data_IF_724959547564
#
_entry.id   IF_724959547564
#
_cell.length_a   1.000
_cell.length_b   1.000
_cell.length_c   1.000
_cell.angle_alpha   90.00
_cell.angle_beta   90.00
_cell.angle_gamma   90.00
#
_symmetry.space_group_name_H-M   'P 1'
#
loop_
_entity.id
_entity.type
_entity.pdbx_description
1 polymer ?
#
# COMPACT_ATOMS: atom_id res chain seq x y z
N UNK A 1 -71.13 -53.50 1.31
CA UNK A 1 -70.35 -53.99 2.18
C UNK A 1 -69.52 -54.54 0.83
N UNK A 2 -67.94 -54.36 0.75
CA UNK A 2 -67.56 -53.81 1.80
C UNK A 2 -66.27 -53.63 0.95
N UNK A 3 -65.16 -52.30 1.39
CA UNK A 3 -64.19 -51.44 0.22
C UNK A 3 -62.75 -52.61 1.20
N UNK A 4 -62.36 -52.80 0.22
CA UNK A 4 -60.55 -53.11 0.55
C UNK A 4 -59.75 -52.23 0.17
N UNK A 5 -59.32 -51.58 1.48
CA UNK A 5 -58.63 -50.65 0.78
C UNK A 5 -56.56 -51.45 0.71
N UNK A 6 -56.43 -51.08 -0.26
CA UNK A 6 -55.02 -51.37 -0.83
C UNK A 6 -53.93 -50.56 -0.36
N UNK A 7 -53.41 -50.28 0.79
CA UNK A 7 -51.93 -49.69 1.21
C UNK A 7 -51.28 -50.54 1.08
N UNK A 8 -50.10 -49.67 -0.13
CA UNK A 8 -48.85 -50.06 -1.14
C UNK A 8 -48.03 -49.69 0.06
N UNK A 9 -47.18 -50.93 1.27
CA UNK A 9 -45.97 -50.71 1.36
C UNK A 9 -44.34 -50.50 0.80
N UNK A 10 -44.77 -49.36 1.29
CA UNK A 10 -42.68 -48.94 0.84
C UNK A 10 -41.86 -49.94 1.09
N UNK A 11 -40.82 -50.06 0.51
CA UNK A 11 -40.03 -51.23 1.24
C UNK A 11 -38.83 -50.36 1.97
N UNK A 12 -38.40 -50.87 3.56
CA UNK A 12 -37.85 -50.10 4.40
C UNK A 12 -36.30 -49.82 4.13
N UNK A 13 -35.67 -50.07 2.98
CA UNK A 13 -34.07 -49.87 2.52
C UNK A 13 -34.44 -49.03 2.07
N UNK A 14 -35.65 -48.12 1.17
CA UNK A 14 -35.65 -46.75 0.39
C UNK A 14 -35.44 -45.17 1.25
N UNK A 15 -36.69 -46.21 2.57
CA UNK A 15 -36.28 -44.94 3.98
C UNK A 15 -34.33 -44.00 4.36
N UNK A 16 -33.85 -45.65 4.27
CA UNK A 16 -32.18 -44.84 4.28
C UNK A 16 -31.52 -44.04 3.44
N UNK A 17 -31.51 -44.64 1.98
CA UNK A 17 -31.48 -43.87 1.13
C UNK A 17 -31.64 -42.55 1.04
N UNK A 18 -33.11 -42.03 1.50
CA UNK A 18 -33.28 -40.68 1.25
C UNK A 18 -33.22 -39.96 2.41
N UNK A 19 -33.16 -40.53 3.48
CA UNK A 19 -32.54 -39.98 5.20
C UNK A 19 -30.77 -39.18 4.70
N UNK A 20 -30.32 -40.16 4.04
CA UNK A 20 -28.83 -39.74 3.35
C UNK A 20 -27.91 -38.95 2.39
N UNK A 21 -29.65 -38.76 1.73
CA UNK A 21 -29.93 -38.28 0.24
C UNK A 21 -30.21 -36.57 1.01
N UNK A 22 -30.84 -36.95 2.07
CA UNK A 22 -31.38 -35.28 2.93
C UNK A 22 -30.09 -34.85 3.56
N UNK A 23 -29.29 -35.91 3.99
CA UNK A 23 -28.33 -35.37 5.24
C UNK A 23 -27.17 -34.62 3.75
N UNK A 24 -26.67 -35.56 2.88
CA UNK A 24 -26.14 -34.58 1.91
C UNK A 24 -26.04 -32.99 1.64
N UNK A 25 -27.74 -33.38 0.90
CA UNK A 25 -28.22 -31.76 0.69
C UNK A 25 -28.03 -31.03 1.40
N UNK A 26 -27.80 -31.28 2.87
CA UNK A 26 -28.08 -30.23 4.11
C UNK A 26 -26.85 -29.67 4.55
N UNK A 27 -25.44 -30.83 4.49
CA UNK A 27 -24.50 -30.62 4.15
C UNK A 27 -23.84 -29.66 2.97
N UNK A 28 -24.18 -29.79 1.54
CA UNK A 28 -24.03 -28.97 0.57
C UNK A 28 -24.74 -27.87 0.92
N UNK A 29 -25.75 -27.65 1.15
CA UNK A 29 -26.50 -26.35 1.25
C UNK A 29 -25.85 -25.38 2.25
N UNK A 30 -25.35 -26.24 3.69
CA UNK A 30 -24.86 -25.13 4.58
C UNK A 30 -23.70 -24.27 3.79
N UNK A 31 -22.50 -25.72 3.19
CA UNK A 31 -21.37 -25.30 2.58
C UNK A 31 -21.55 -24.14 1.78
N UNK A 32 -23.02 -24.34 0.69
CA UNK A 32 -22.84 -22.99 -0.70
C UNK A 32 -23.21 -21.93 0.71
N UNK A 33 -24.00 -21.66 1.50
CA UNK A 33 -24.74 -20.95 2.52
C UNK A 33 -23.05 -20.14 2.98
N UNK A 34 -22.67 -20.73 3.34
CA UNK A 34 -21.01 -20.34 4.35
C UNK A 34 -20.09 -19.59 3.22
N UNK A 35 -20.36 -20.36 1.87
CA UNK A 35 -19.26 -19.94 0.08
C UNK A 35 -20.04 -18.47 0.46
N UNK A 36 -21.07 -18.30 0.15
CA UNK A 36 -21.51 -17.09 -0.30
C UNK A 36 -21.76 -16.04 0.94
N UNK A 37 -22.10 -16.38 2.01
CA UNK A 37 -21.25 -16.26 3.44
C UNK A 37 -19.95 -15.24 3.39
N UNK A 38 -18.74 -15.83 2.85
CA UNK A 38 -17.55 -15.27 2.49
C UNK A 38 -17.71 -14.35 1.62
N UNK A 39 -18.40 -13.99 0.25
CA UNK A 39 -17.73 -13.29 -0.15
C UNK A 39 -18.42 -11.67 -0.09
N UNK A 40 -18.96 -11.58 0.79
CA UNK A 40 -19.40 -9.84 1.16
C UNK A 40 -18.14 -9.96 1.73
N UNK A 41 -17.19 -10.41 2.45
CA UNK A 41 -16.73 -9.97 3.32
C UNK A 41 -14.67 -9.89 2.72
N UNK A 42 -14.84 -10.08 1.22
CA UNK A 42 -13.76 -10.29 0.49
C UNK A 42 -13.43 -8.56 -0.06
N UNK A 43 -12.05 -8.48 0.11
CA UNK A 43 -11.27 -7.26 -0.71
C UNK A 43 -11.30 -7.69 -1.82
N UNK A 44 -12.26 -6.12 -2.88
CA UNK A 44 -12.16 -6.14 -4.52
C UNK A 44 -10.90 -6.01 -5.20
N UNK A 45 -9.47 -5.58 -4.16
CA UNK A 45 -8.14 -5.61 -4.54
C UNK A 45 -7.60 -6.76 -4.53
N UNK A 46 -7.46 -7.45 -3.54
CA UNK A 46 -6.58 -8.64 -3.36
C UNK A 46 -7.51 -9.86 -3.67
N UNK A 47 -8.95 -10.09 -3.79
CA UNK A 47 -9.67 -11.10 -3.94
C UNK A 47 -9.62 -12.09 -2.29
N UNK A 48 -9.16 -11.56 -1.29
CA UNK A 48 -9.02 -12.08 0.00
C UNK A 48 -10.25 -11.56 0.98
N UNK A 49 -10.14 -12.32 2.28
CA UNK A 49 -10.46 -11.71 3.05
C UNK A 49 -10.48 -10.54 3.86
N UNK A 50 -11.28 -9.66 3.84
CA UNK A 50 -10.43 -8.02 4.67
C UNK A 50 -10.20 -8.28 6.21
N UNK A 51 -8.85 -8.06 5.81
CA UNK A 51 -7.96 -7.81 6.78
C UNK A 51 -7.92 -6.30 7.23
N UNK A 52 -8.04 -6.04 8.72
CA UNK A 52 -8.44 -4.78 9.04
C UNK A 52 -8.87 -3.47 7.85
N UNK A 53 -10.05 -3.93 7.50
CA UNK A 53 -11.17 -3.26 6.72
C UNK A 53 -11.46 -1.60 6.95
N UNK A 54 -10.70 -0.78 6.01
CA UNK A 54 -10.62 0.62 5.92
C UNK A 54 -11.94 1.01 4.98
N UNK A 55 -13.19 1.89 5.29
CA UNK A 55 -13.52 2.76 4.38
C UNK A 55 -12.98 3.97 3.76
N UNK A 56 -12.92 4.10 2.85
CA UNK A 56 -12.22 5.42 2.15
C UNK A 56 -13.19 6.56 2.08
N UNK A 57 -12.95 7.99 2.11
CA UNK A 57 -13.94 9.35 1.73
C UNK A 57 -13.84 9.96 0.13
N UNK A 58 -14.41 10.36 -0.17
CA UNK A 58 -15.94 10.59 0.46
C UNK A 58 -17.11 8.96 -0.07
N UNK A 59 -16.44 7.95 -0.81
CA UNK A 59 -17.11 7.44 -1.79
C UNK A 59 -17.76 6.25 -1.06
N UNK A 60 -17.09 5.53 0.57
CA UNK A 60 -17.71 5.10 1.20
C UNK A 60 -17.08 3.34 1.15
N UNK A 61 -16.03 3.53 0.13
CA UNK A 61 -15.68 1.68 -0.08
C UNK A 61 -15.05 1.08 1.08
N UNK A 62 -15.14 -0.16 0.69
CA UNK A 62 -13.96 -0.68 1.90
C UNK A 62 -13.66 -1.71 1.68
N UNK A 63 -11.53 -1.14 1.84
CA UNK A 63 -10.67 -1.70 1.57
C UNK A 63 -9.40 -2.55 2.57
N UNK A 64 -8.81 -3.68 2.19
CA UNK A 64 -8.13 -4.39 2.99
C UNK A 64 -7.22 -3.23 3.58
N UNK A 65 -6.47 -2.92 4.53
CA UNK A 65 -5.45 -1.90 5.19
C UNK A 65 -3.88 -2.11 4.27
N UNK A 66 -3.52 -3.00 3.83
CA UNK A 66 -2.39 -3.49 3.29
C UNK A 66 -2.64 -2.61 1.33
N UNK A 67 -4.53 -3.37 0.76
CA UNK A 67 -4.51 -2.66 -0.41
C UNK A 67 -4.41 -0.99 -0.58
N UNK A 68 -4.58 -0.56 0.65
CA UNK A 68 -4.53 0.60 0.65
C UNK A 68 -3.32 1.30 0.68
N UNK A 69 -2.34 1.01 1.73
CA UNK A 69 -0.93 1.26 1.11
C UNK A 69 -0.22 1.05 0.40
N UNK A 70 -0.77 -0.28 -0.29
CA UNK A 70 0.06 -0.45 -1.97
C UNK A 70 0.01 0.66 -3.04
N UNK A 71 -1.69 0.68 -2.64
CA UNK A 71 -1.97 1.86 -3.65
C UNK A 71 -1.75 3.29 -3.78
N UNK A 72 -1.07 3.65 -2.27
CA UNK A 72 -0.78 4.88 -1.56
C UNK A 72 1.11 4.96 -2.09
N UNK A 73 1.75 3.65 -2.31
CA UNK A 73 2.88 3.56 -2.23
C UNK A 73 3.15 3.40 -3.83
N UNK A 74 2.07 2.96 -4.83
CA UNK A 74 1.93 3.19 -6.07
C UNK A 74 1.76 4.65 -6.73
N UNK A 75 1.05 5.24 -6.46
CA UNK A 75 0.13 6.44 -7.01
C UNK A 75 0.58 7.63 -5.65
N UNK A 76 1.81 7.77 -4.97
CA UNK A 76 1.59 8.58 -4.08
C UNK A 76 0.89 10.01 -4.14
N UNK A 77 0.58 10.64 -5.17
CA UNK A 77 0.46 12.02 -5.88
C UNK A 77 -1.38 12.25 -6.44
N UNK A 78 -1.82 10.79 -6.16
CA UNK A 78 -3.38 10.62 -6.65
C UNK A 78 -3.67 9.56 -6.54
N UNK A 79 -4.26 9.09 -5.12
CA UNK A 79 -4.77 8.06 -5.16
C UNK A 79 -5.86 7.99 -4.98
N UNK A 80 -6.49 6.79 -6.10
CA UNK A 80 -8.31 6.99 -6.50
C UNK A 80 -8.55 5.44 -6.20
N UNK A 81 -9.94 6.19 -6.15
CA UNK A 81 -10.94 4.34 -5.86
C UNK A 81 -10.95 3.89 -6.81
N UNK A 82 -10.67 2.03 -6.34
CA UNK A 82 -10.73 1.25 -7.66
C UNK A 82 -11.91 0.86 -8.15
N UNK A 83 -13.36 1.05 -7.13
CA UNK A 83 -14.35 0.62 -7.64
C UNK A 83 -15.14 2.25 -8.25
N UNK A 84 -14.80 3.52 -7.71
CA UNK A 84 -15.42 4.30 -8.40
C UNK A 84 -15.25 5.70 -8.81
N UNK A 85 -13.36 5.48 -9.15
CA UNK A 85 -12.64 6.62 -9.37
C UNK A 85 -12.64 7.55 -8.70
N UNK A 86 -13.21 7.77 -7.77
CA UNK A 86 -12.88 8.98 -7.00
C UNK A 86 -12.07 9.39 -6.33
N UNK A 87 -11.56 10.31 -6.07
CA UNK A 87 -10.30 11.00 -5.33
C UNK A 87 -10.55 10.62 -3.77
N UNK A 88 -9.11 9.77 -3.12
CA UNK A 88 -9.47 9.33 -1.61
C UNK A 88 -8.78 10.65 -0.61
N UNK A 89 -9.65 11.13 -0.53
CA UNK A 89 -9.13 12.18 0.79
C UNK A 89 -8.64 11.48 2.15
N UNK A 90 -9.60 10.80 2.89
CA UNK A 90 -9.40 10.02 4.07
C UNK A 90 -9.73 8.66 3.84
N UNK A 91 -8.87 7.64 4.92
CA UNK A 91 -8.73 6.13 4.96
C UNK A 91 -9.23 6.26 7.04
N UNK A 92 -10.30 5.29 6.94
CA UNK A 92 -10.66 5.37 8.16
C UNK A 92 -11.06 3.98 8.35
N UNK A 93 -10.27 3.39 9.47
CA UNK A 93 -10.34 2.09 10.21
C UNK A 93 -12.23 1.88 10.44
N UNK A 94 -12.56 0.72 9.83
CA UNK A 94 -14.25 0.57 10.06
C UNK A 94 -13.83 -1.07 10.62
N UNK A 95 -14.25 -0.24 12.78
CA UNK A 95 -14.01 -1.46 13.12
C UNK A 95 -15.21 -2.65 13.80
N UNK A 96 -16.56 -2.35 12.96
CA UNK A 96 -17.43 -3.20 13.20
C UNK A 96 -17.59 -3.85 12.55
N UNK A 97 -16.95 -3.97 10.92
CA UNK A 97 -16.50 -4.61 9.93
C UNK A 97 -15.27 -5.62 10.25
N UNK A 98 -14.39 -4.95 10.79
CA UNK A 98 -13.63 -5.85 11.39
C UNK A 98 -13.48 -7.08 12.75
N UNK A 99 -15.04 -6.36 13.45
CA UNK A 99 -15.26 -7.41 14.63
C UNK A 99 -16.22 -8.79 13.97
N UNK A 100 -16.60 -7.91 12.77
CA UNK A 100 -18.31 -9.01 12.22
C UNK A 100 -16.93 -10.41 11.69
N UNK A 101 -15.89 -9.66 10.87
CA UNK A 101 -14.66 -10.45 10.04
C UNK A 101 -14.50 -11.31 11.01
N UNK A 102 -13.87 -11.35 12.37
CA UNK A 102 -13.24 -11.79 13.65
C UNK A 102 -14.49 -12.77 13.53
N UNK A 103 -15.22 -12.72 13.84
CA UNK A 103 -16.12 -13.13 14.54
C UNK A 103 -16.73 -14.75 13.81
N UNK A 104 -16.91 -13.90 12.23
CA UNK A 104 -17.69 -14.93 11.40
C UNK A 104 -16.71 -16.40 10.52
N UNK A 105 -15.18 -16.02 10.52
CA UNK A 105 -14.05 -16.20 10.08
C UNK A 105 -12.87 -16.29 11.06
N UNK A 106 -12.69 -16.69 12.22
CA UNK A 106 -11.15 -16.37 13.35
C UNK A 106 -10.27 -16.96 12.53
N UNK A 107 -10.29 -18.34 12.08
CA UNK A 107 -9.28 -18.79 11.64
C UNK A 107 -8.22 -18.19 10.35
N UNK A 108 -9.27 -18.19 9.32
CA UNK A 108 -9.10 -17.06 8.48
C UNK A 108 -8.18 -15.86 8.44
N UNK A 109 -8.95 -15.42 9.58
CA UNK A 109 -8.37 -13.69 9.49
C UNK A 109 -6.95 -14.18 10.42
N UNK A 110 -6.41 -15.08 10.90
CA UNK A 110 -5.28 -15.17 12.22
C UNK A 110 -4.31 -15.57 10.94
N UNK A 111 -4.64 -15.93 9.45
CA UNK A 111 -3.61 -16.68 8.64
C UNK A 111 -2.71 -15.32 7.82
N UNK A 112 -3.86 -14.52 8.12
CA UNK A 112 -3.37 -12.98 7.02
C UNK A 112 -2.68 -12.54 8.34
N UNK A 113 -2.87 -12.14 9.36
CA UNK A 113 -2.12 -11.71 11.09
C UNK A 113 -0.14 -12.24 10.75
N UNK A 114 -0.28 -13.40 10.61
CA UNK A 114 0.74 -14.19 10.44
C UNK A 114 1.52 -13.92 9.02
N UNK A 115 0.77 -13.55 7.58
CA UNK A 115 1.85 -13.32 6.82
C UNK A 115 2.27 -11.45 6.46
N UNK A 116 3.50 -11.69 7.59
CA UNK A 116 4.41 -10.54 7.45
C UNK A 116 4.23 -9.46 6.97
N UNK A 117 3.33 -8.56 8.12
CA UNK A 117 3.08 -6.91 8.23
C UNK A 117 4.05 -6.24 6.92
N UNK A 118 3.98 -5.67 5.80
CA UNK A 118 4.79 -4.03 5.28
C UNK A 118 4.00 -3.45 6.14
N UNK A 119 4.93 -2.63 6.21
CA UNK A 119 4.87 -1.37 7.13
C UNK A 119 4.95 0.28 6.41
N UNK A 120 3.39 0.21 5.65
CA UNK A 120 3.06 1.13 4.48
C UNK A 120 2.59 2.29 5.10
N UNK A 121 3.00 3.51 4.25
CA UNK A 121 1.87 4.38 4.86
C UNK A 121 0.50 4.40 3.74
N UNK A 122 -0.66 4.73 4.41
CA UNK A 122 -2.01 4.93 4.12
C UNK A 122 -2.28 5.71 3.64
N UNK A 123 -3.50 5.90 2.33
CA UNK A 123 -3.57 7.20 1.87
C UNK A 123 -4.50 8.19 2.62
N UNK A 124 -4.48 9.37 2.59
CA UNK A 124 -5.06 10.25 3.40
C UNK A 124 -5.06 10.53 4.68
N UNK A 125 -4.21 9.72 5.09
CA UNK A 125 -3.80 10.29 6.81
C UNK A 125 -3.01 11.44 6.72
N UNK A 126 -3.77 12.44 7.03
CA UNK A 126 -3.30 13.95 7.58
C UNK A 126 -3.08 14.00 8.67
N UNK A 127 -1.76 13.00 8.73
CA UNK A 127 -0.69 13.68 9.85
C UNK A 127 0.26 14.57 8.75
N UNK A 128 -0.23 15.97 9.21
CA UNK A 128 0.23 17.00 9.44
C UNK A 128 2.24 16.51 10.59
N UNK A 129 2.54 15.73 10.47
CA UNK A 129 3.91 15.41 10.41
C UNK A 129 4.90 16.12 9.31
N UNK A 130 5.17 17.16 9.47
CA UNK A 130 6.30 17.81 8.58
C UNK A 130 6.79 16.64 7.83
N UNK A 131 6.70 16.23 5.97
CA UNK A 131 7.60 15.61 5.48
C UNK A 131 8.79 16.15 5.79
N UNK A 132 9.73 15.79 6.73
CA UNK A 132 11.10 15.99 7.30
C UNK A 132 11.80 15.63 6.28
N UNK A 133 12.71 15.81 5.87
CA UNK A 133 13.50 15.62 4.63
C UNK A 133 13.99 13.73 5.51
N UNK A 134 14.37 13.61 6.26
CA UNK A 134 14.34 12.09 6.93
C UNK A 134 13.28 11.17 6.65
N UNK A 135 12.10 11.49 6.47
CA UNK A 135 10.78 10.93 6.06
C UNK A 135 11.01 10.37 4.53
N UNK A 136 11.58 11.97 3.69
CA UNK A 136 11.68 11.38 2.15
C UNK A 136 12.59 10.51 1.75
N UNK A 137 13.84 10.48 2.78
CA UNK A 137 14.98 10.04 2.51
C UNK A 137 14.35 8.24 2.54
N UNK A 138 13.87 7.68 3.67
CA UNK A 138 13.09 6.83 4.06
C UNK A 138 12.50 5.96 2.89
N UNK A 139 12.02 6.70 2.42
CA UNK A 139 10.86 6.30 1.62
C UNK A 139 11.83 5.95 -0.47
N UNK A 140 12.67 7.12 -0.36
CA UNK A 140 13.38 6.74 -1.82
C UNK A 140 14.22 5.96 -1.50
N UNK A 141 14.87 5.43 -0.44
CA UNK A 141 15.90 4.89 -0.33
C UNK A 141 15.30 3.23 -0.01
N UNK A 142 14.42 3.22 0.20
CA UNK A 142 13.80 1.97 -0.17
C UNK A 142 13.37 1.21 -2.11
N UNK A 143 13.67 2.20 -2.79
CA UNK A 143 14.22 1.41 -3.94
C UNK A 143 15.74 1.21 -4.04
N UNK A 144 16.08 -0.10 -4.08
CA UNK A 144 17.36 0.13 -4.75
C UNK A 144 17.85 0.67 -5.66
N UNK A 145 17.16 0.97 -6.95
CA UNK A 145 17.50 1.38 -8.04
C UNK A 145 18.20 3.18 -7.84
N UNK A 146 17.83 3.77 -6.68
CA UNK A 146 17.96 5.32 -6.43
C UNK A 146 18.60 5.26 -5.02
N UNK A 147 19.28 4.92 -4.56
CA UNK A 147 19.96 4.47 -3.62
C UNK A 147 21.36 5.36 -3.37
N UNK A 148 21.67 5.39 -4.49
CA UNK A 148 23.16 6.02 -4.68
C UNK A 148 23.43 7.41 -5.11
N UNK A 149 22.13 7.81 -6.07
CA UNK A 149 21.37 8.97 -6.81
C UNK A 149 21.05 9.61 -5.27
N UNK A 150 20.51 9.44 -4.23
CA UNK A 150 19.94 10.55 -3.15
C UNK A 150 21.05 10.63 -2.46
N UNK A 151 22.11 9.43 -2.26
CA UNK A 151 23.34 10.04 -1.10
C UNK A 151 24.53 10.87 -1.95
N UNK A 152 24.48 10.45 -2.83
CA UNK A 152 25.85 11.48 -3.69
C UNK A 152 25.04 12.67 -3.99
N UNK A 153 23.28 13.33 -4.10
CA UNK A 153 23.17 14.87 -4.00
C UNK A 153 23.23 15.31 -2.57
N UNK A 154 22.94 14.56 -1.38
CA UNK A 154 23.68 15.17 -0.34
C UNK A 154 24.97 15.35 0.21
N UNK A 155 25.97 14.56 -0.40
CA UNK A 155 27.31 14.63 -0.29
C UNK A 155 28.25 16.02 -0.76
N UNK A 156 27.51 16.02 -2.48
CA UNK A 156 27.19 17.15 -3.15
C UNK A 156 27.26 18.55 -2.41
N UNK A 157 25.72 18.66 -1.49
CA UNK A 157 25.24 19.93 -1.30
C UNK A 157 26.43 19.74 0.02
N UNK A 158 26.35 18.84 0.83
CA UNK A 158 27.58 19.24 1.80
C UNK A 158 28.90 19.55 1.18
N UNK A 159 29.37 19.29 0.27
CA UNK A 159 30.74 20.03 0.21
C UNK A 159 30.56 21.47 -0.85
N UNK A 160 29.37 21.64 -1.21
CA UNK A 160 29.40 23.49 -1.72
C UNK A 160 29.01 23.94 -0.52
N UNK A 161 28.66 23.38 0.67
CA UNK A 161 28.38 24.41 1.81
C UNK A 161 29.53 24.71 2.27
N UNK A 162 30.08 22.83 2.69
CA UNK A 162 31.89 23.41 3.09
C UNK A 162 32.16 24.36 2.47
N UNK A 163 32.98 24.11 1.30
CA UNK A 163 33.78 24.45 0.21
C UNK A 163 33.41 26.39 0.19
N UNK A 164 32.07 26.60 0.66
CA UNK A 164 31.68 28.01 0.67
C UNK A 164 32.19 28.88 1.70
N UNK A 165 31.73 27.88 3.23
CA UNK A 165 32.74 28.45 4.20
C UNK A 165 33.79 28.65 4.30
N UNK A 166 34.98 27.54 3.98
CA UNK A 166 35.87 27.64 3.36
C UNK A 166 36.88 28.75 2.61
N UNK A 167 35.33 29.28 1.30
CA UNK A 167 36.44 30.11 0.81
C UNK A 167 35.79 31.66 1.62
N UNK A 168 35.15 31.48 2.64
CA UNK A 168 34.83 33.14 3.72
C UNK A 168 35.85 33.09 4.70
N UNK A 169 36.07 31.86 5.20
CA UNK A 169 37.46 32.24 6.14
C UNK A 169 38.81 32.67 5.51
N UNK A 170 38.78 32.52 4.24
CA UNK A 170 40.17 33.11 3.63
C UNK A 170 40.42 34.23 2.84
N UNK A 171 39.58 35.21 3.31
CA UNK A 171 39.93 36.33 2.94
C UNK A 171 40.28 37.41 3.66
N UNK A 172 41.62 37.32 3.80
CA UNK A 172 42.26 38.75 4.64
C UNK A 172 42.44 39.39 3.40
N UNK A 173 41.78 40.79 3.98
CA UNK A 173 41.73 42.37 3.86
C UNK A 173 43.20 42.80 2.90
N UNK A 174 43.01 42.15 1.61
CA UNK A 174 44.34 42.93 0.74
C UNK A 174 43.92 43.87 0.17
N UNK A 175 44.57 45.08 0.10
CA UNK A 175 43.91 46.76 -0.70
C UNK A 175 44.56 46.40 -1.73
N UNK A 176 43.50 46.53 -2.46
CA UNK A 176 43.55 46.67 -4.31
C UNK A 176 44.17 47.93 -4.56
N UNK A 177 45.01 47.38 -5.11
CA UNK A 177 45.57 48.66 -6.72
C UNK A 177 44.96 47.99 -8.25
N UNK A 178 44.30 48.81 -8.64
CA UNK A 178 43.68 49.12 -9.80
C UNK A 178 44.81 48.82 -10.88
N UNK A 179 44.97 47.50 -11.81
CA UNK A 179 45.03 47.12 -12.68
C UNK A 179 45.56 45.45 -13.15
N UNK A 180 44.63 44.94 -13.86
CA UNK A 180 44.34 43.68 -13.95
C UNK A 180 43.56 43.13 -15.17
N UNK A 181 44.49 42.73 -16.22
CA UNK A 181 43.79 42.55 -17.48
C UNK A 181 42.72 40.90 -17.80
N UNK A 182 41.81 40.68 -18.29
CA UNK A 182 41.25 40.11 -19.20
C UNK A 182 42.11 38.89 -19.64
N UNK A 183 42.60 38.18 -18.80
CA UNK A 183 42.89 36.42 -19.06
C UNK A 183 43.18 35.54 -17.91
N UNK A 184 41.50 34.97 -17.44
CA UNK A 184 41.19 34.13 -16.33
C UNK A 184 39.90 33.97 -16.60
N UNK A 185 39.79 32.85 -17.76
CA UNK A 185 38.30 31.98 -17.48
C UNK A 185 38.88 30.78 -16.12
N UNK A 186 38.26 30.62 -15.07
CA UNK A 186 38.59 29.75 -13.98
C UNK A 186 38.64 28.50 -14.68
N UNK A 187 39.60 27.41 -13.95
CA UNK A 187 39.82 26.54 -14.78
C UNK A 187 38.38 25.54 -14.09
N UNK A 188 37.63 26.10 -13.21
CA UNK A 188 36.40 25.47 -12.22
C UNK A 188 35.56 25.73 -13.92
N UNK A 189 34.93 26.51 -14.55
CA UNK A 189 34.26 26.24 -15.69
C UNK A 189 34.45 25.39 -16.68
N UNK A 190 35.70 25.05 -17.19
CA UNK A 190 36.44 23.46 -17.63
C UNK A 190 36.02 22.57 -17.14
N UNK A 191 36.06 22.92 -15.30
CA UNK A 191 35.73 21.52 -15.11
C UNK A 191 33.98 20.86 -14.85
N UNK A 192 33.37 22.01 -14.91
CA UNK A 192 32.14 22.05 -14.44
C UNK A 192 31.17 21.59 -16.17
N UNK A 193 31.66 22.44 -17.41
CA UNK A 193 31.37 22.02 -18.23
C UNK A 193 31.57 20.52 -19.17
N UNK A 194 33.45 19.56 -18.50
CA UNK A 194 33.79 18.45 -18.89
C UNK A 194 32.66 17.67 -18.42
N UNK A 195 32.35 17.97 -16.83
CA UNK A 195 31.36 16.94 -15.80
C UNK A 195 30.02 16.89 -16.94
N UNK A 196 29.51 18.30 -17.29
CA UNK A 196 28.21 18.41 -17.57
C UNK A 196 28.10 16.99 -19.04
N UNK A 197 28.78 17.38 -19.39
CA UNK A 197 29.11 16.62 -21.03
C UNK A 197 29.22 15.21 -20.82
N UNK A 198 29.93 14.67 -19.46
CA UNK A 198 29.91 13.48 -19.50
C UNK A 198 28.86 13.12 -18.45
N UNK A 199 28.28 13.87 -17.98
CA UNK A 199 26.46 13.07 -17.14
C UNK A 199 25.36 13.09 -18.63
N UNK A 200 25.59 13.62 -19.59
CA UNK A 200 24.95 14.01 -20.82
C UNK A 200 24.92 12.88 -21.97
N UNK A 201 26.16 12.02 -22.30
CA UNK A 201 25.92 10.91 -22.39
C UNK A 201 25.78 9.32 -21.61
#
# INVERSE_FOLDING_TARGET
MSSTNSSTELPHQQKHLTKHKRQLHKRTVSEICKSLHKEWWVCSICLELMYRPHVVKPCQHIFCERCLQDLATANPLRTSCPLCRSSIEECQLCSDVDKQIKSQFPNEYRKFAEGKQRAGPLPGHSSRRHLGIFDWIRFTTGNREYRHVVICSFYLGHYIILASRYMSDYIPEVPIPNDYKLDNVPLIVIGFISTLILILR
#
